data_IF_744535025626
#
_entry.id   IF_744535025626
#
_cell.length_a   1.000
_cell.length_b   1.000
_cell.length_c   1.000
_cell.angle_alpha   90.00
_cell.angle_beta   90.00
_cell.angle_gamma   90.00
#
_symmetry.space_group_name_H-M   'P 1'
#
loop_
_entity.id
_entity.type
_entity.pdbx_description
1 polymer ?
#
# COMPACT_ATOMS: atom_id res chain seq x y z
N UNK A 1 2.00 26.27 12.32
CA UNK A 1 0.81 25.87 13.33
C UNK A 1 -0.43 26.28 12.51
N UNK A 2 -1.05 25.70 12.80
CA UNK A 2 -2.85 25.90 12.04
C UNK A 2 -3.65 26.03 13.19
N UNK A 3 -4.12 27.11 13.43
CA UNK A 3 -5.34 27.41 13.97
C UNK A 3 -6.61 27.60 13.83
N UNK A 4 -7.86 26.84 13.97
CA UNK A 4 -9.06 26.93 13.86
C UNK A 4 -9.37 27.57 15.00
N UNK A 5 -10.53 28.09 14.71
CA UNK A 5 -11.57 29.14 15.76
C UNK A 5 -11.80 28.21 16.90
N UNK A 6 -12.64 26.86 16.17
CA UNK A 6 -13.55 26.28 16.58
C UNK A 6 -13.17 24.85 15.93
N UNK A 7 -13.85 23.79 16.53
CA UNK A 7 -13.80 22.57 16.26
C UNK A 7 -15.31 22.16 16.21
N UNK A 8 -16.12 21.65 15.85
CA UNK A 8 -17.73 21.20 15.41
C UNK A 8 -18.07 20.16 15.99
N UNK A 9 -17.17 19.31 15.38
CA UNK A 9 -17.28 17.96 15.16
C UNK A 9 -15.67 16.82 14.76
N UNK A 10 -15.66 15.82 15.26
CA UNK A 10 -15.26 14.77 14.82
C UNK A 10 -15.97 13.51 14.86
N UNK A 11 -15.84 13.08 13.71
CA UNK A 11 -16.07 11.58 13.32
C UNK A 11 -15.00 10.71 13.31
N UNK A 12 -15.23 9.25 13.38
CA UNK A 12 -14.31 8.32 13.17
C UNK A 12 -14.57 7.07 13.05
N UNK A 13 -14.54 6.34 11.75
CA UNK A 13 -14.93 5.48 11.32
C UNK A 13 -13.78 3.98 11.38
N UNK A 14 -13.81 2.92 12.08
CA UNK A 14 -12.82 1.95 11.79
C UNK A 14 -13.97 1.00 10.97
N UNK A 15 -13.29 -0.08 10.35
CA UNK A 15 -13.78 -0.92 9.67
C UNK A 15 -13.26 -2.29 9.86
N UNK A 16 -13.49 -3.56 9.90
CA UNK A 16 -12.96 -4.44 9.35
C UNK A 16 -13.95 -5.48 8.26
N UNK A 17 -12.62 -6.41 7.48
CA UNK A 17 -13.36 -6.70 6.59
C UNK A 17 -12.83 -8.38 6.79
N UNK A 18 -14.47 -9.73 6.62
CA UNK A 18 -14.01 -10.88 6.68
C UNK A 18 -14.14 -11.45 5.19
N UNK A 19 -13.17 -12.20 5.46
CA UNK A 19 -13.41 -13.39 3.87
C UNK A 19 -14.54 -14.61 4.22
N UNK A 20 -15.21 -14.88 3.48
CA UNK A 20 -15.82 -15.57 3.39
C UNK A 20 -15.84 -16.53 2.41
N UNK A 21 -15.44 -17.89 2.44
CA UNK A 21 -15.94 -18.72 1.49
C UNK A 21 -17.19 -19.59 1.52
N UNK A 22 -18.42 -19.89 0.55
CA UNK A 22 -19.14 -20.79 0.34
C UNK A 22 -18.67 -22.57 0.36
N UNK A 23 -19.38 -23.12 1.16
CA UNK A 23 -19.01 -24.28 1.54
C UNK A 23 -20.08 -25.12 1.13
N UNK A 24 -20.35 -26.37 1.39
CA UNK A 24 -20.87 -27.25 0.55
C UNK A 24 -22.57 -27.35 1.34
N UNK A 25 -23.75 -27.69 0.60
CA UNK A 25 -24.69 -27.42 1.38
C UNK A 25 -25.52 -25.36 1.69
N UNK A 26 -24.83 -25.06 0.92
CA UNK A 26 -25.30 -23.49 1.20
C UNK A 26 -25.03 -22.76 2.19
N UNK A 27 -24.27 -23.24 3.09
CA UNK A 27 -23.70 -22.16 3.95
C UNK A 27 -22.40 -21.68 3.74
N UNK A 28 -21.41 -20.89 4.39
CA UNK A 28 -20.65 -19.76 4.75
C UNK A 28 -19.39 -20.23 5.52
N UNK A 29 -18.26 -20.82 5.39
CA UNK A 29 -17.27 -20.24 6.51
C UNK A 29 -16.59 -19.13 6.16
N UNK A 30 -15.87 -18.01 7.63
CA UNK A 30 -16.31 -17.62 7.41
C UNK A 30 -13.57 -17.76 8.55
N UNK A 31 -12.70 -17.06 7.59
CA UNK A 31 -11.56 -17.50 7.89
C UNK A 31 -10.60 -16.47 7.93
N UNK A 32 -10.76 -15.40 7.91
CA UNK A 32 -10.04 -14.53 7.95
C UNK A 32 -11.00 -12.95 7.80
N UNK A 33 -10.19 -12.18 8.98
CA UNK A 33 -10.69 -10.78 9.46
C UNK A 33 -9.06 -10.01 8.85
N UNK A 34 -9.47 -9.01 8.36
CA UNK A 34 -8.45 -7.85 8.14
C UNK A 34 -9.02 -6.77 8.31
N UNK A 35 -8.19 -6.04 9.48
CA UNK A 35 -8.68 -4.55 9.48
C UNK A 35 -8.23 -3.14 8.45
N UNK A 36 -9.32 -2.84 8.14
CA UNK A 36 -9.18 -1.47 6.93
C UNK A 36 -8.31 -0.23 7.77
N UNK A 37 -8.13 0.44 7.17
CA UNK A 37 -7.35 1.50 7.67
C UNK A 37 -8.53 2.22 8.19
N UNK A 38 -8.45 3.45 9.12
CA UNK A 38 -9.46 3.36 10.12
C UNK A 38 -9.19 5.08 9.23
N UNK A 39 -10.74 5.79 9.17
CA UNK A 39 -11.03 7.22 8.34
C UNK A 39 -11.58 7.97 9.75
N UNK A 40 -11.03 9.22 9.82
CA UNK A 40 -11.49 10.20 10.61
C UNK A 40 -11.65 11.84 9.77
N UNK A 41 -12.85 12.23 10.18
CA UNK A 41 -13.25 13.18 9.38
C UNK A 41 -13.29 14.10 10.56
N UNK A 42 -12.82 15.55 10.42
CA UNK A 42 -12.69 16.73 11.57
C UNK A 42 -13.31 17.79 10.77
N UNK A 43 -14.10 18.18 11.41
CA UNK A 43 -15.09 19.57 10.84
C UNK A 43 -14.94 20.98 11.52
N UNK A 44 -13.92 21.71 11.29
CA UNK A 44 -13.81 22.86 12.20
C UNK A 44 -14.55 24.42 11.30
N UNK A 45 -14.02 24.91 12.00
CA UNK A 45 -14.91 26.86 11.86
C UNK A 45 -13.62 27.87 11.93
N UNK A 46 -13.56 28.64 11.02
CA UNK A 46 -12.90 29.82 11.24
C UNK A 46 -13.76 31.28 10.85
N UNK A 47 -14.07 32.00 11.32
CA UNK A 47 -14.91 33.28 11.11
C UNK A 47 -13.58 34.32 11.71
N UNK A 48 -12.85 34.19 12.17
CA UNK A 48 -11.94 35.37 12.70
C UNK A 48 -10.72 35.68 12.03
N UNK A 49 -10.60 37.37 12.35
CA UNK A 49 -9.29 37.85 11.62
C UNK A 49 -8.92 38.30 9.78
N UNK A 50 -10.78 38.24 9.56
CA UNK A 50 -10.40 38.94 8.25
C UNK A 50 -10.60 37.68 7.12
N UNK A 51 -10.03 38.65 5.76
CA UNK A 51 -10.58 37.95 4.75
C UNK A 51 -8.76 37.47 4.72
N UNK A 52 -7.81 37.66 5.00
CA UNK A 52 -6.30 37.18 4.55
C UNK A 52 -6.22 36.65 5.73
N UNK A 53 -6.58 36.11 7.14
CA UNK A 53 -5.97 35.27 7.88
C UNK A 53 -7.39 34.14 7.42
N UNK A 54 -8.40 34.42 7.32
CA UNK A 54 -9.20 33.20 6.46
C UNK A 54 -8.53 32.34 5.22
N UNK A 55 -7.88 33.01 4.38
CA UNK A 55 -7.13 32.75 3.28
C UNK A 55 -6.04 31.91 3.69
N UNK A 56 -5.65 32.38 4.31
CA UNK A 56 -4.01 32.35 5.22
C UNK A 56 -4.11 30.54 5.95
N UNK A 57 -5.37 30.24 6.71
CA UNK A 57 -5.52 28.95 7.31
C UNK A 57 -6.00 28.12 5.51
N UNK A 58 -6.77 28.41 5.33
CA UNK A 58 -7.35 27.30 3.80
C UNK A 58 -5.34 27.34 3.35
N UNK A 59 -4.93 28.02 2.57
CA UNK A 59 -3.89 27.70 2.04
C UNK A 59 -3.03 27.12 2.92
N UNK A 60 -2.83 26.99 4.00
CA UNK A 60 -1.74 26.17 5.06
C UNK A 60 -2.51 25.05 5.21
N UNK A 61 -4.05 24.63 5.06
CA UNK A 61 -4.71 23.22 4.82
C UNK A 61 -4.19 22.02 3.93
N UNK A 62 -4.33 23.47 2.37
CA UNK A 62 -4.23 22.46 1.25
C UNK A 62 -2.23 22.01 1.05
N UNK A 63 -1.68 23.26 1.73
CA UNK A 63 -0.46 22.83 1.55
C UNK A 63 -0.35 21.77 2.19
N UNK A 64 -0.93 21.30 3.77
CA UNK A 64 -0.83 20.00 4.42
C UNK A 64 -1.29 18.96 3.82
N UNK A 65 -2.97 19.29 3.46
CA UNK A 65 -3.54 17.76 2.64
C UNK A 65 -1.91 17.45 1.19
N UNK A 66 -1.65 18.58 0.52
CA UNK A 66 -0.43 17.92 -0.54
C UNK A 66 0.87 17.16 -0.20
N UNK A 67 1.16 17.17 1.50
CA UNK A 67 2.15 16.34 2.35
C UNK A 67 2.24 15.27 2.51
N UNK A 68 2.81 15.05 2.80
CA UNK A 68 2.68 13.15 3.43
C UNK A 68 2.72 13.26 4.81
N UNK A 69 2.87 14.23 5.90
CA UNK A 69 3.01 14.45 7.05
C UNK A 69 1.73 13.81 7.94
N UNK A 70 2.23 13.00 8.96
CA UNK A 70 1.39 12.58 9.58
C UNK A 70 0.70 13.18 10.70
N UNK A 71 -0.29 13.28 11.06
CA UNK A 71 -0.99 13.72 12.48
C UNK A 71 -1.20 12.88 13.49
N UNK A 72 -1.54 13.52 14.62
CA UNK A 72 -1.85 13.04 15.90
C UNK A 72 -3.44 13.98 16.14
N UNK A 73 -4.73 12.94 15.87
CA UNK A 73 -6.05 13.53 16.27
C UNK A 73 -6.10 13.20 17.82
N UNK A 74 -6.22 14.26 18.67
CA UNK A 74 -6.14 13.90 20.04
C UNK A 74 -8.30 14.13 20.16
N UNK A 75 -8.47 13.57 20.92
CA UNK A 75 -9.92 13.33 21.45
C UNK A 75 -10.14 13.17 23.02
N UNK A 76 -10.42 14.21 23.42
CA UNK A 76 -10.81 13.94 24.95
C UNK A 76 -10.65 11.87 25.56
N UNK A 77 -11.44 10.98 25.18
CA UNK A 77 -11.50 9.93 24.83
C UNK A 77 -10.04 8.70 24.51
N UNK A 78 -9.94 9.43 23.42
CA UNK A 78 -8.91 8.88 22.38
C UNK A 78 -7.65 9.79 21.65
N UNK A 79 -6.58 8.79 21.63
CA UNK A 79 -5.84 9.09 20.62
C UNK A 79 -5.68 8.68 19.26
N UNK A 80 -5.76 8.87 18.32
CA UNK A 80 -5.56 8.73 16.99
C UNK A 80 -4.29 8.64 16.61
N UNK A 81 -3.78 7.98 16.16
CA UNK A 81 -2.11 8.18 15.36
C UNK A 81 -1.94 8.01 14.59
N UNK A 82 -0.75 8.63 13.62
CA UNK A 82 -0.66 8.13 12.20
C UNK A 82 -1.62 8.71 11.33
N UNK A 83 -2.41 9.46 11.39
CA UNK A 83 -3.61 9.77 10.44
C UNK A 83 -2.71 10.72 9.45
N UNK A 84 -3.36 10.45 8.38
CA UNK A 84 -2.88 11.62 7.02
C UNK A 84 -3.91 12.44 6.58
N UNK A 85 -3.66 13.47 5.96
CA UNK A 85 -4.67 14.38 4.92
C UNK A 85 -5.10 13.43 3.75
N UNK A 86 -6.23 13.09 3.84
CA UNK A 86 -6.95 12.68 2.15
C UNK A 86 -7.54 13.44 1.86
N UNK A 87 -8.36 14.67 2.12
CA UNK A 87 -9.00 15.75 1.49
C UNK A 87 -9.34 16.64 2.36
N UNK A 88 -9.73 18.20 2.19
CA UNK A 88 -10.14 19.04 2.73
C UNK A 88 -11.27 19.72 1.54
N UNK A 89 -12.49 19.85 2.43
CA UNK A 89 -13.59 20.54 1.70
C UNK A 89 -14.20 21.58 2.63
N UNK A 90 -14.42 22.55 1.90
CA UNK A 90 -14.57 24.01 2.49
C UNK A 90 -16.10 24.41 2.04
N UNK A 91 -17.09 24.83 3.05
CA UNK A 91 -18.24 25.48 2.78
C UNK A 91 -18.58 26.35 3.24
N UNK A 92 -19.05 27.64 2.55
CA UNK A 92 -19.39 28.55 3.51
C UNK A 92 -21.17 28.63 3.04
N UNK A 93 -22.37 29.24 3.91
CA UNK A 93 -23.33 29.20 3.91
C UNK A 93 -23.64 30.92 4.58
N UNK A 94 -24.79 30.94 4.27
CA UNK A 94 -25.18 32.28 3.75
C UNK A 94 -26.03 32.44 5.63
N UNK A 95 -26.42 31.30 6.06
CA UNK A 95 -27.19 31.28 7.08
C UNK A 95 -26.41 31.35 8.28
N UNK A 96 -24.97 30.72 8.26
CA UNK A 96 -23.88 30.34 9.49
C UNK A 96 -23.43 32.19 9.53
N UNK A 97 -23.98 32.96 8.44
CA UNK A 97 -22.65 34.33 8.25
C UNK A 97 -21.68 34.10 7.04
N UNK A 98 -21.38 35.13 5.95
CA UNK A 98 -20.61 35.09 5.00
C UNK A 98 -19.16 34.89 5.44
N UNK A 99 -19.22 35.39 6.19
CA UNK A 99 -17.48 35.80 7.04
C UNK A 99 -17.19 34.45 7.64
N UNK A 100 -18.25 33.27 7.91
CA UNK A 100 -17.71 32.28 8.64
C UNK A 100 -17.31 31.15 7.07
N UNK A 101 -16.25 30.21 7.62
CA UNK A 101 -16.00 29.11 6.51
C UNK A 101 -15.90 27.72 7.42
N UNK A 102 -16.74 26.80 7.20
CA UNK A 102 -16.72 25.57 7.19
C UNK A 102 -15.76 24.56 7.23
N UNK A 103 -14.79 23.85 7.23
CA UNK A 103 -13.95 22.82 6.60
C UNK A 103 -14.18 21.55 7.12
N UNK A 104 -13.98 20.60 6.29
CA UNK A 104 -14.09 19.27 6.74
C UNK A 104 -12.65 18.63 6.26
N UNK A 105 -12.26 18.88 7.19
CA UNK A 105 -10.58 17.60 7.07
C UNK A 105 -10.75 16.45 6.93
N UNK A 106 -10.77 15.51 6.13
CA UNK A 106 -10.65 14.06 5.64
C UNK A 106 -9.37 13.59 5.96
N UNK A 107 -9.20 12.14 6.84
CA UNK A 107 -8.13 11.80 7.43
C UNK A 107 -8.07 10.02 7.11
N UNK A 108 -7.16 9.53 7.00
CA UNK A 108 -6.80 7.81 6.87
C UNK A 108 -5.66 7.77 7.44
N UNK A 109 -5.46 6.64 8.40
CA UNK A 109 -4.24 5.89 9.48
C UNK A 109 -3.68 5.26 7.78
N UNK A 110 -2.61 5.93 8.06
CA UNK A 110 -1.25 4.94 7.64
C UNK A 110 -0.47 4.23 8.40
N UNK A 111 -1.17 3.08 8.07
CA UNK A 111 0.11 1.78 8.79
C UNK A 111 1.31 1.35 7.90
N UNK A 112 2.25 1.32 9.09
CA UNK A 112 4.04 0.96 8.44
C UNK A 112 4.30 -0.42 8.96
N UNK A 113 4.52 -0.77 7.74
CA UNK A 113 5.29 -2.04 8.09
C UNK A 113 6.61 -2.15 8.85
N UNK A 114 6.96 -2.32 9.64
CA UNK A 114 8.49 -2.49 9.65
C UNK A 114 8.74 -3.73 9.42
N UNK A 115 10.12 -3.56 8.50
CA UNK A 115 10.38 -5.01 8.12
C UNK A 115 11.47 -4.91 8.48
N UNK A 116 12.13 -6.27 9.29
CA UNK A 116 12.91 -5.96 10.46
C UNK A 116 13.41 -7.18 9.09
N UNK A 117 14.87 -6.82 8.86
CA UNK A 117 15.99 -7.61 7.78
C UNK A 117 16.64 -8.10 8.40
N UNK A 118 16.64 -9.62 9.15
CA UNK A 118 17.45 -10.51 9.67
C UNK A 118 18.36 -11.17 8.79
N UNK A 119 19.87 -10.61 8.36
CA UNK A 119 20.59 -11.25 8.09
C UNK A 119 21.13 -12.34 8.68
N UNK A 120 20.60 -13.66 8.55
CA UNK A 120 20.93 -14.75 8.97
C UNK A 120 22.78 -15.27 7.92
N UNK A 121 23.59 -14.85 8.37
CA UNK A 121 24.83 -15.45 8.13
C UNK A 121 24.79 -16.75 7.88
N UNK A 122 24.94 -17.26 6.70
CA UNK A 122 24.77 -19.08 5.92
C UNK A 122 26.30 -19.06 6.80
N UNK A 123 26.04 -19.52 7.97
CA UNK A 123 27.50 -20.49 8.66
C UNK A 123 28.26 -21.59 7.99
N UNK A 124 28.37 -20.97 7.01
CA UNK A 124 29.72 -21.81 5.76
C UNK A 124 29.04 -22.11 3.94
N UNK A 125 29.18 -21.04 3.46
CA UNK A 125 28.52 -21.54 2.05
C UNK A 125 29.05 -22.74 1.36
N UNK A 126 30.35 -23.32 1.91
CA UNK A 126 30.41 -24.64 1.62
C UNK A 126 30.16 -25.44 1.80
N UNK A 127 29.24 -25.78 3.32
CA UNK A 127 27.97 -26.49 3.57
C UNK A 127 26.73 -26.38 3.16
N UNK A 128 26.36 -25.25 2.35
CA UNK A 128 25.26 -25.41 1.06
C UNK A 128 25.48 -26.81 0.25
N UNK A 129 24.84 -27.46 0.83
CA UNK A 129 24.89 -28.70 -0.10
C UNK A 129 23.87 -28.06 -1.36
N UNK A 130 24.88 -28.14 -2.48
CA UNK A 130 23.79 -27.94 -3.74
C UNK A 130 22.69 -28.84 -3.73
N UNK A 131 21.13 -27.93 -3.42
CA UNK A 131 20.10 -29.18 -3.59
C UNK A 131 20.31 -29.26 -4.88
N UNK A 132 20.72 -30.74 -5.63
CA UNK A 132 20.54 -31.10 -6.78
C UNK A 132 19.60 -31.03 -7.19
N UNK A 133 18.64 -30.07 -8.17
CA UNK A 133 17.21 -29.15 -8.45
C UNK A 133 17.11 -29.71 -9.17
N UNK A 134 17.67 -31.34 -9.56
CA UNK A 134 17.11 -31.81 -11.31
C UNK A 134 17.87 -31.53 -12.32
N UNK A 135 19.02 -31.49 -12.17
CA UNK A 135 19.63 -31.38 -13.29
C UNK A 135 19.71 -31.91 -14.09
N UNK A 136 18.86 -32.09 -14.88
CA UNK A 136 18.28 -33.43 -16.20
C UNK A 136 20.08 -33.11 -16.92
N UNK A 137 20.91 -33.77 -16.80
CA UNK A 137 21.83 -34.24 -17.48
C UNK A 137 21.83 -34.69 -18.72
N UNK A 138 22.31 -33.87 -19.87
CA UNK A 138 21.76 -34.47 -21.27
C UNK A 138 22.44 -35.11 -21.16
N UNK A 139 21.34 -36.56 -21.04
CA UNK A 139 21.60 -37.74 -21.45
C UNK A 139 22.23 -37.46 -22.57
N UNK A 140 23.80 -38.11 -22.92
CA UNK A 140 24.77 -38.39 -24.32
C UNK A 140 23.62 -38.63 -25.19
N UNK A 141 23.26 -37.55 -26.21
CA UNK A 141 22.60 -38.31 -27.55
C UNK A 141 23.22 -39.40 -27.95
N UNK A 142 22.78 -40.82 -27.76
CA UNK A 142 23.13 -42.18 -28.04
C UNK A 142 22.41 -42.25 -29.26
N UNK A 143 23.15 -41.90 -30.06
CA UNK A 143 22.19 -42.11 -31.47
C UNK A 143 22.49 -41.10 -32.27
N UNK A 144 23.59 -40.68 -33.01
CA UNK A 144 23.82 -39.38 -33.28
C UNK A 144 22.67 -38.72 -34.60
N UNK A 145 21.69 -37.84 -34.48
CA UNK A 145 20.58 -37.52 -34.80
C UNK A 145 20.53 -38.23 -36.80
N UNK A 146 19.85 -39.03 -37.09
CA UNK A 146 19.56 -39.33 -38.63
C UNK A 146 20.50 -38.05 -39.85
N UNK A 147 20.14 -36.77 -39.21
CA UNK A 147 21.16 -35.82 -40.15
C UNK A 147 22.79 -36.16 -39.91
N UNK A 148 23.40 -36.24 -38.31
CA UNK A 148 24.29 -36.69 -38.18
C UNK A 148 25.12 -38.37 -38.86
N UNK A 149 24.01 -38.98 -39.06
CA UNK A 149 24.47 -40.30 -39.69
C UNK A 149 24.26 -40.08 -41.00
N UNK A 150 24.08 -39.20 -41.91
CA UNK A 150 23.08 -39.10 -43.34
C UNK A 150 25.12 -37.94 -43.54
N UNK A 151 25.68 -37.37 -42.83
CA UNK A 151 26.62 -36.84 -42.75
C UNK A 151 28.25 -37.78 -43.21
N UNK A 152 27.55 -38.75 -42.48
CA UNK A 152 29.24 -39.90 -42.02
C UNK A 152 28.81 -40.87 -43.87
N UNK A 153 27.40 -40.74 -43.92
CA UNK A 153 27.20 -41.74 -45.36
C UNK A 153 28.01 -40.55 -46.14
N UNK A 154 27.16 -39.66 -46.50
CA UNK A 154 27.91 -38.81 -47.59
C UNK A 154 29.30 -38.77 -47.21
N UNK A 155 30.04 -38.53 -46.66
CA UNK A 155 31.37 -38.37 -46.28
C UNK A 155 32.51 -39.47 -46.50
N UNK A 156 31.54 -40.97 -46.63
CA UNK A 156 32.26 -42.08 -47.02
C UNK A 156 32.12 -42.22 -48.32
N UNK A 157 31.25 -41.98 -48.93
CA UNK A 157 30.71 -42.34 -50.36
C UNK A 157 31.12 -41.45 -51.06
N UNK A 158 32.03 -39.83 -51.08
CA UNK A 158 32.40 -39.36 -51.69
C UNK A 158 33.70 -38.30 -51.40
N UNK A 159 34.35 -39.03 -50.37
CA UNK A 159 36.02 -38.61 -50.04
C UNK A 159 36.04 -37.18 -49.98
N UNK A 160 34.88 -36.43 -49.07
CA UNK A 160 35.23 -35.06 -48.65
C UNK A 160 35.65 -35.13 -47.18
N UNK A 161 37.21 -34.94 -47.33
CA UNK A 161 37.25 -34.46 -45.56
C UNK A 161 36.95 -33.27 -45.11
N UNK A 162 35.80 -33.20 -44.06
CA UNK A 162 35.45 -31.45 -44.09
C UNK A 162 36.91 -31.29 -42.75
#
# INVERSE_FOLDING_TARGET
VLFADNVLGLSYQAASSIANAPIEQGSFASYNKVANPAQAVVQMSKGSGGALQRGAFLAQLLALEGSTLKFYVISPEFVHRNMCITGVDYARSAQEGVQLIVVNVQLEEVREVKVNYSFEEVAAPEDAKTVDGGNVQPKDAAGASWINEGNKWFGNTFGVSL
#
